data_IF_396069749532
#
_entry.id   IF_396069749532
#
_cell.length_a   1.000
_cell.length_b   1.000
_cell.length_c   1.000
_cell.angle_alpha   90.00
_cell.angle_beta   90.00
_cell.angle_gamma   90.00
#
_symmetry.space_group_name_H-M   'P 1'
#
loop_
_entity.id
_entity.type
_entity.pdbx_description
1 polymer ?
#
# COMPACT_ATOMS: atom_id res chain seq x y z
N UNK A 1 -4.88 17.10 39.06
CA UNK A 1 -4.91 16.67 37.70
C UNK A 1 -4.61 17.35 36.68
N UNK A 2 -3.54 16.97 36.07
CA UNK A 2 -2.65 17.40 35.29
C UNK A 2 -3.63 17.31 33.54
N UNK A 3 -3.52 18.72 33.21
CA UNK A 3 -4.72 18.55 31.74
C UNK A 3 -4.08 17.53 30.73
N UNK A 4 -4.82 16.58 30.61
CA UNK A 4 -4.62 15.87 28.92
C UNK A 4 -4.60 16.86 27.83
N UNK A 5 -3.64 17.72 27.05
CA UNK A 5 -3.71 18.21 26.01
C UNK A 5 -3.73 17.15 25.36
N UNK A 6 -4.77 17.19 24.19
CA UNK A 6 -4.99 16.17 23.30
C UNK A 6 -4.03 16.33 22.54
N UNK A 7 -2.81 15.48 22.43
CA UNK A 7 -1.60 15.41 21.77
C UNK A 7 -2.29 15.65 19.82
N UNK A 8 -1.61 16.47 19.20
CA UNK A 8 -2.24 16.42 18.18
C UNK A 8 -1.64 15.16 17.34
N UNK A 9 -2.38 14.61 16.58
CA UNK A 9 -2.30 13.26 15.39
C UNK A 9 -2.11 14.24 14.32
N UNK A 10 -1.10 13.46 13.89
CA UNK A 10 -0.71 13.99 12.37
C UNK A 10 -0.40 12.68 11.39
N UNK A 11 -0.94 12.92 10.61
CA UNK A 11 -0.90 11.18 9.46
C UNK A 11 0.04 11.45 8.62
N UNK A 12 0.39 10.25 8.19
CA UNK A 12 1.84 10.16 7.38
C UNK A 12 1.08 11.48 5.96
N UNK A 13 2.44 11.60 5.46
CA UNK A 13 2.34 11.96 4.08
C UNK A 13 0.99 10.98 3.14
N UNK A 14 0.51 11.90 2.44
CA UNK A 14 -0.18 10.87 1.65
C UNK A 14 -1.18 10.25 2.01
N UNK A 15 -1.89 9.93 3.43
CA UNK A 15 -2.30 9.62 4.12
C UNK A 15 -3.61 9.46 3.48
N UNK A 16 -4.22 8.27 3.40
CA UNK A 16 -5.94 8.11 3.23
C UNK A 16 -6.32 6.79 3.15
N UNK A 17 -7.76 6.92 3.25
CA UNK A 17 -8.20 5.22 3.08
C UNK A 17 -8.56 5.21 1.79
N UNK A 18 -8.22 3.78 1.51
CA UNK A 18 -8.71 2.86 0.08
C UNK A 18 -10.01 2.71 -0.04
N UNK A 19 -10.26 1.87 1.12
CA UNK A 19 -11.53 0.81 1.08
C UNK A 19 -11.43 0.90 3.41
N UNK A 20 -12.81 0.22 3.72
CA UNK A 20 -12.91 0.25 5.18
C UNK A 20 -11.90 -0.87 5.42
N UNK A 21 -10.76 -0.73 6.69
CA UNK A 21 -9.58 -1.53 6.89
C UNK A 21 -8.68 -1.62 5.83
N UNK A 22 -8.64 -0.89 5.08
CA UNK A 22 -7.60 -0.69 3.97
C UNK A 22 -6.68 0.68 3.62
N UNK A 23 -5.81 0.74 4.37
CA UNK A 23 -5.03 2.51 4.09
C UNK A 23 -4.06 2.68 3.07
N UNK A 24 -3.80 3.75 2.71
CA UNK A 24 -2.54 4.06 2.04
C UNK A 24 -1.60 5.26 2.60
N UNK A 25 -0.44 5.27 2.58
CA UNK A 25 0.65 6.63 2.88
C UNK A 25 2.02 6.43 2.14
N UNK A 26 2.87 7.68 2.28
CA UNK A 26 3.91 7.49 2.28
C UNK A 26 4.52 7.05 3.54
N UNK A 27 6.19 7.36 3.50
CA UNK A 27 7.01 6.36 4.60
C UNK A 27 6.26 6.82 5.65
N UNK A 28 6.05 6.49 6.98
CA UNK A 28 6.11 7.04 8.42
C UNK A 28 7.21 7.68 9.00
N UNK A 29 7.11 7.86 9.89
CA UNK A 29 8.04 8.73 10.81
C UNK A 29 7.48 8.78 12.27
N UNK A 30 8.32 9.11 13.10
CA UNK A 30 7.72 9.16 14.48
C UNK A 30 7.12 10.19 15.45
N UNK A 31 6.66 10.78 14.15
CA UNK A 31 5.83 12.18 14.28
C UNK A 31 4.24 11.65 14.31
N UNK A 32 4.00 10.55 13.07
CA UNK A 32 2.95 9.94 13.01
C UNK A 32 2.06 8.99 13.93
N UNK A 33 3.15 8.00 14.13
CA UNK A 33 3.17 6.97 15.26
C UNK A 33 1.89 6.88 16.15
N UNK A 34 1.68 8.19 16.88
CA UNK A 34 0.32 8.15 18.10
C UNK A 34 -0.61 7.65 16.73
N UNK A 35 -0.81 8.74 15.69
CA UNK A 35 -2.03 8.33 14.68
C UNK A 35 -1.98 6.80 14.12
N UNK A 36 -1.39 6.46 13.30
CA UNK A 36 -1.30 4.74 13.48
C UNK A 36 -1.75 4.10 14.29
N UNK A 37 -1.36 4.49 15.51
CA UNK A 37 -1.91 3.37 16.48
C UNK A 37 -3.29 3.41 17.08
N UNK A 38 -3.97 4.60 16.54
CA UNK A 38 -5.27 4.86 16.52
C UNK A 38 -6.19 3.91 15.12
N UNK A 39 -5.62 3.81 14.15
CA UNK A 39 -6.28 2.90 13.46
C UNK A 39 -6.43 1.39 13.49
N UNK A 40 -5.51 0.91 14.85
CA UNK A 40 -5.44 -0.34 14.98
C UNK A 40 -4.96 -1.31 13.96
N UNK A 41 -4.18 -1.00 13.71
CA UNK A 41 -3.10 -2.11 12.13
C UNK A 41 -3.23 -3.29 12.69
N UNK A 42 -3.39 -4.66 11.86
CA UNK A 42 -2.47 -5.74 12.68
C UNK A 42 -1.98 -5.83 11.23
N UNK A 43 -1.30 -5.44 10.85
CA UNK A 43 -0.30 -5.76 9.60
C UNK A 43 0.12 -4.38 8.70
N UNK A 44 1.30 -4.00 8.24
CA UNK A 44 1.56 -2.90 6.99
C UNK A 44 2.38 -3.81 5.97
N UNK A 45 1.95 -3.01 4.83
CA UNK A 45 2.97 -3.26 3.86
C UNK A 45 3.52 -2.23 3.37
N UNK A 46 5.08 -2.95 3.23
CA UNK A 46 6.02 -1.43 2.75
C UNK A 46 6.44 -2.24 1.28
N UNK A 47 6.42 -0.84 0.69
CA UNK A 47 6.39 -1.47 -0.88
C UNK A 47 7.84 -0.50 -1.34
N UNK A 48 8.88 -1.08 -1.03
CA UNK A 48 9.98 -0.97 -1.31
C UNK A 48 11.48 -1.80 -1.79
N UNK A 49 12.78 -1.48 -2.50
CA UNK A 49 13.80 -2.46 -2.39
C UNK A 49 14.43 -1.48 -0.87
N UNK A 50 14.36 -0.37 -0.21
CA UNK A 50 15.05 -0.36 0.93
C UNK A 50 14.59 -0.41 1.62
N UNK A 51 15.88 -0.98 2.99
CA UNK A 51 14.98 -1.57 4.21
C UNK A 51 14.56 -0.30 5.10
N UNK A 52 13.75 -0.73 6.03
CA UNK A 52 13.50 -0.07 6.82
C UNK A 52 14.64 0.95 7.70
N UNK A 53 14.30 1.87 8.39
CA UNK A 53 14.88 2.50 9.83
C UNK A 53 14.48 1.68 10.63
N UNK A 54 15.76 1.13 11.72
CA UNK A 54 15.55 0.28 12.69
C UNK A 54 14.56 0.71 13.95
N UNK A 55 14.19 2.27 14.05
CA UNK A 55 13.27 2.99 14.55
C UNK A 55 12.16 2.62 14.34
N UNK A 56 11.49 2.52 12.77
CA UNK A 56 10.41 1.97 12.26
C UNK A 56 9.74 0.38 12.45
N UNK A 57 11.07 -0.10 12.36
CA UNK A 57 10.66 -1.69 12.59
C UNK A 57 10.45 -2.07 14.16
N UNK A 58 10.93 -1.41 14.90
CA UNK A 58 10.80 -1.49 16.71
C UNK A 58 9.51 -0.90 16.56
N UNK A 59 8.97 0.15 16.01
CA UNK A 59 7.70 0.45 16.27
C UNK A 59 6.67 -0.44 15.81
N UNK A 60 6.52 -1.17 14.79
CA UNK A 60 5.95 -1.73 14.35
C UNK A 60 6.17 -3.42 14.95
N UNK A 61 7.33 -4.10 15.66
CA UNK A 61 7.18 -4.96 16.62
C UNK A 61 6.65 -5.13 17.78
N UNK A 62 7.01 -3.69 18.19
CA UNK A 62 6.44 -2.79 19.66
C UNK A 62 4.92 -3.48 19.61
N UNK A 63 4.25 -2.52 18.90
CA UNK A 63 2.68 -2.67 18.36
C UNK A 63 1.83 -4.45 17.86
N UNK A 64 2.49 -5.74 17.57
CA UNK A 64 2.45 -6.31 17.60
C UNK A 64 1.84 -6.34 16.00
N UNK A 65 2.23 -5.42 15.27
CA UNK A 65 1.87 -5.28 13.84
C UNK A 65 3.05 -6.51 12.82
N UNK A 66 2.16 -7.03 11.96
CA UNK A 66 2.80 -7.55 11.26
C UNK A 66 3.34 -7.33 9.65
N UNK A 67 4.71 -7.10 9.86
CA UNK A 67 5.46 -6.42 8.14
C UNK A 67 5.45 -7.09 7.00
N UNK A 68 4.75 -6.94 6.01
CA UNK A 68 5.15 -7.41 4.51
C UNK A 68 5.92 -6.10 3.96
N UNK A 69 7.16 -6.78 3.83
CA UNK A 69 8.19 -6.12 3.02
C UNK A 69 8.34 -6.45 1.46
N UNK A 70 7.40 -5.88 1.05
CA UNK A 70 7.86 -6.35 -0.67
C UNK A 70 9.15 -5.52 -1.08
N UNK A 71 9.91 -6.38 -1.93
CA UNK A 71 10.81 -5.36 -2.26
C UNK A 71 11.01 -5.27 -3.90
N UNK A 72 9.71 -4.36 -3.98
CA UNK A 72 9.64 -4.24 -5.51
C UNK A 72 10.05 -2.83 -5.80
N UNK A 73 10.79 -2.70 -7.03
CA UNK A 73 11.39 -1.69 -7.71
C UNK A 73 10.81 -0.73 -8.34
N UNK A 74 10.85 0.89 -7.77
CA UNK A 74 9.90 1.72 -8.69
C UNK A 74 9.97 1.35 -10.19
N UNK A 75 8.78 1.85 -11.22
CA UNK A 75 8.75 2.04 -12.53
C UNK A 75 10.08 3.03 -12.57
N UNK A 76 11.24 2.83 -13.48
CA UNK A 76 12.24 3.46 -13.84
C UNK A 76 12.56 3.52 -15.52
N UNK A 77 11.87 4.81 -16.09
CA UNK A 77 12.13 4.76 -17.51
C UNK A 77 13.46 5.03 -17.79
N UNK A 78 14.40 4.21 -18.57
CA UNK A 78 13.72 2.91 -19.83
C UNK A 78 13.96 1.16 -19.49
N UNK A 79 14.32 1.51 -18.31
CA UNK A 79 14.61 -0.02 -17.84
C UNK A 79 14.20 -0.61 -16.86
N UNK A 80 13.55 0.18 -15.96
CA UNK A 80 12.89 -0.77 -14.61
C UNK A 80 11.50 -0.68 -14.95
N UNK A 81 10.71 -2.13 -14.47
CA UNK A 81 9.50 -2.28 -14.38
C UNK A 81 9.11 -2.68 -13.38
N UNK A 82 7.75 -2.62 -12.77
CA UNK A 82 7.27 -3.35 -11.53
C UNK A 82 6.70 -4.85 -12.41
N UNK A 83 7.33 -5.33 -11.72
CA UNK A 83 6.55 -7.11 -12.12
C UNK A 83 5.05 -7.55 -12.04
N UNK A 84 4.58 -7.81 -12.89
CA UNK A 84 2.95 -8.06 -12.53
C UNK A 84 2.87 -9.48 -11.51
N UNK A 85 3.57 -10.11 -11.10
CA UNK A 85 3.74 -11.26 -10.44
C UNK A 85 3.91 -10.56 -8.58
N UNK A 86 4.86 -9.54 -8.66
CA UNK A 86 4.67 -8.98 -7.20
C UNK A 86 3.72 -8.13 -6.67
N UNK A 87 3.19 -7.30 -7.80
CA UNK A 87 1.80 -6.65 -7.63
C UNK A 87 0.41 -8.05 -7.32
N UNK A 88 0.36 -8.85 -7.82
CA UNK A 88 -0.44 -10.03 -7.65
C UNK A 88 0.12 -10.24 -6.47
N UNK A 89 1.45 -10.76 -6.30
CA UNK A 89 1.42 -11.48 -4.38
C UNK A 89 0.98 -9.91 -3.29
N UNK A 90 1.41 -8.96 -3.47
CA UNK A 90 0.76 -8.18 -2.69
C UNK A 90 -0.54 -8.04 -2.72
N UNK A 91 -1.18 -7.89 -3.93
CA UNK A 91 -3.22 -8.46 -3.53
C UNK A 91 -3.68 -9.02 -2.94
N UNK A 92 -2.63 -10.49 -3.14
CA UNK A 92 -3.47 -11.79 -2.03
C UNK A 92 -3.39 -11.15 -0.33
N UNK A 93 -1.99 -10.96 -0.31
CA UNK A 93 -2.26 -10.28 1.14
C UNK A 93 -3.14 -9.34 1.62
N UNK A 94 -3.12 -8.23 0.79
CA UNK A 94 -3.90 -7.31 1.03
C UNK A 94 -5.61 -7.89 1.15
N UNK A 95 -5.86 -9.09 0.09
CA UNK A 95 -7.12 -9.22 0.29
C UNK A 95 -7.70 -10.44 1.12
N UNK A 96 -6.66 -10.76 1.57
CA UNK A 96 -6.98 -11.49 2.74
C UNK A 96 -7.49 -10.41 4.20
N UNK A 97 -8.83 -10.91 4.59
CA UNK A 97 -9.18 -9.96 6.00
C UNK A 97 -8.33 -10.43 7.15
N UNK A 98 -7.82 -11.53 7.68
CA UNK A 98 -6.90 -11.91 8.58
C UNK A 98 -5.89 -10.57 8.88
N UNK A 99 -5.04 -10.11 7.37
CA UNK A 99 -3.88 -9.07 7.38
C UNK A 99 -5.08 -7.57 7.70
N UNK A 100 -5.90 -7.24 7.83
CA UNK A 100 -6.94 -6.27 7.99
C UNK A 100 -6.94 -5.75 9.27
N UNK A 101 -6.72 -4.51 9.87
CA UNK A 101 -6.75 -3.41 8.93
C UNK A 101 -5.37 -3.44 8.71
N UNK A 102 -4.66 -3.22 7.70
CA UNK A 102 -3.51 -2.85 6.89
C UNK A 102 -3.23 -1.39 6.08
N UNK A 103 -1.86 -0.98 6.04
CA UNK A 103 -1.35 0.11 5.95
C UNK A 103 -0.39 -0.47 4.82
N UNK A 104 -0.30 0.18 3.57
CA UNK A 104 -0.21 0.29 2.18
C UNK A 104 0.72 1.59 2.24
N UNK A 105 2.39 1.44 2.18
CA UNK A 105 2.79 2.63 2.00
C UNK A 105 4.15 2.15 1.18
N UNK A 106 5.28 3.39 0.64
CA UNK A 106 6.24 3.31 -0.26
C UNK A 106 6.94 4.72 0.78
N UNK A 107 7.72 5.17 -0.23
CA UNK A 107 8.34 6.04 0.20
C UNK A 107 7.38 8.01 0.22
N UNK A 108 6.95 7.78 -0.73
CA UNK A 108 5.95 8.58 -0.80
C UNK A 108 4.34 8.75 -1.03
N UNK A 109 3.89 7.02 -0.69
CA UNK A 109 2.76 7.09 -0.97
C UNK A 109 2.40 7.37 -2.70
N UNK A 110 2.85 7.20 -3.81
CA UNK A 110 2.88 7.89 -5.10
C UNK A 110 2.84 6.72 -6.34
N UNK A 111 3.76 6.22 -6.36
CA UNK A 111 3.87 5.49 -7.87
C UNK A 111 3.54 3.52 -7.27
N UNK A 112 4.65 3.38 -6.64
CA UNK A 112 4.31 1.74 -6.06
C UNK A 112 2.87 1.47 -5.73
N UNK A 113 2.64 2.05 -4.50
CA UNK A 113 1.30 2.12 -4.00
C UNK A 113 0.49 2.61 -4.73
N UNK A 114 0.35 3.64 -6.08
CA UNK A 114 -0.37 3.92 -6.77
C UNK A 114 -0.81 2.65 -7.84
N UNK A 115 0.14 2.13 -8.20
CA UNK A 115 0.38 0.86 -9.25
C UNK A 115 -0.41 -0.43 -8.32
N UNK A 116 -0.64 -0.48 -6.98
CA UNK A 116 -0.83 -1.68 -6.52
C UNK A 116 -2.47 -1.18 -6.44
N UNK A 117 -2.77 -0.19 -6.39
CA UNK A 117 -4.62 0.59 -5.58
C UNK A 117 -5.24 0.26 -7.05
N UNK A 118 -4.17 0.82 -8.17
CA UNK A 118 -4.99 0.60 -9.50
C UNK A 118 -5.25 -0.46 -9.94
N UNK A 119 -4.59 -1.63 -9.56
CA UNK A 119 -4.89 -2.60 -9.66
C UNK A 119 -5.56 -3.16 -8.91
N UNK A 120 -6.17 -2.70 -7.46
CA UNK A 120 -7.32 -3.44 -6.43
C UNK A 120 -8.39 -2.31 -7.20
N UNK A 121 -8.45 -1.56 -7.68
CA UNK A 121 -9.67 -1.15 -8.65
C UNK A 121 -10.31 -1.57 -9.28
N UNK A 122 -8.70 -2.36 -10.52
CA UNK A 122 -9.36 -2.72 -11.98
C UNK A 122 -10.23 -4.32 -11.43
N UNK A 123 -9.42 -5.04 -9.92
CA UNK A 123 -10.14 -6.31 -9.73
C UNK A 123 -11.77 -5.56 -9.13
N UNK A 124 -11.95 -4.89 -8.72
CA UNK A 124 -13.21 -3.73 -8.35
C UNK A 124 -13.65 -3.74 -9.20
N UNK A 125 -13.94 -3.60 -10.83
CA UNK A 125 -14.35 -3.44 -11.69
C UNK A 125 -14.56 -1.97 -12.23
N UNK A 126 -13.67 -1.03 -11.89
CA UNK A 126 -13.59 0.63 -11.77
C UNK A 126 -13.19 0.64 -13.43
N UNK A 127 -14.06 1.87 -13.75
CA UNK A 127 -13.37 2.24 -15.28
C UNK A 127 -11.98 2.93 -14.86
N UNK A 128 -11.38 2.76 -16.12
CA UNK A 128 -9.84 3.14 -16.38
C UNK A 128 -9.76 4.63 -15.78
N UNK A 129 -10.41 5.31 -16.38
CA UNK A 129 -10.77 7.07 -16.84
C UNK A 129 -10.71 7.19 -14.98
N UNK A 130 -11.49 6.64 -14.10
CA UNK A 130 -11.61 6.67 -12.63
C UNK A 130 -10.70 6.14 -11.44
N UNK A 131 -9.51 4.86 -12.42
CA UNK A 131 -8.63 4.24 -11.83
C UNK A 131 -7.72 5.59 -11.87
N UNK A 132 -7.20 6.31 -13.08
CA UNK A 132 -6.09 7.20 -13.38
C UNK A 132 -6.45 8.54 -12.60
N UNK A 133 -8.03 8.89 -12.38
CA UNK A 133 -8.23 10.16 -11.98
C UNK A 133 -7.68 9.77 -9.98
N UNK A 134 -7.96 8.49 -9.48
CA UNK A 134 -7.64 8.49 -8.15
C UNK A 134 -5.49 7.94 -8.29
N UNK A 135 -4.96 7.75 -9.20
CA UNK A 135 -3.70 7.75 -9.21
C UNK A 135 -3.00 8.89 -9.29
N UNK A 136 -3.57 9.39 -10.29
CA UNK A 136 -3.02 11.29 -10.53
C UNK A 136 -3.00 12.10 -9.18
N UNK A 137 -4.71 11.94 -8.53
CA UNK A 137 -4.98 12.69 -7.28
C UNK A 137 -3.76 12.53 -6.20
N UNK A 138 -3.26 11.63 -6.18
CA UNK A 138 -2.04 10.94 -5.40
C UNK A 138 -0.78 11.14 -5.51
N UNK A 139 -0.50 10.91 -6.87
CA UNK A 139 0.53 11.30 -7.34
C UNK A 139 0.94 12.96 -7.82
N UNK A 140 0.38 13.66 -7.77
CA UNK A 140 0.52 15.04 -7.94
C UNK A 140 0.99 15.31 -9.23
N UNK A 141 1.89 16.53 -8.96
CA UNK A 141 2.73 17.22 -10.19
C UNK A 141 3.67 15.90 -10.43
N UNK A 142 3.91 15.06 -10.13
CA UNK A 142 4.79 13.68 -10.87
C UNK A 142 4.32 12.34 -11.08
N UNK A 143 3.22 12.51 -11.99
CA UNK A 143 2.47 11.34 -12.62
C UNK A 143 3.63 10.66 -13.74
N UNK A 144 3.96 9.52 -13.64
CA UNK A 144 4.35 8.48 -14.20
C UNK A 144 3.20 7.88 -14.92
N UNK A 145 3.79 7.97 -16.28
CA UNK A 145 2.75 7.44 -17.69
C UNK A 145 3.32 6.21 -17.51
N UNK A 146 4.33 5.14 -17.23
CA UNK A 146 4.32 4.18 -16.97
C UNK A 146 4.12 3.55 -15.91
N UNK A 147 3.16 4.41 -14.98
CA UNK A 147 2.60 3.19 -13.68
C UNK A 147 0.82 3.24 -14.26
N UNK A 148 0.50 3.99 -15.06
CA UNK A 148 -0.60 4.67 -16.08
C UNK A 148 -1.13 3.37 -17.01
N UNK A 149 0.18 3.03 -17.64
CA UNK A 149 0.23 1.44 -18.66
C UNK A 149 0.66 0.27 -17.88
N UNK A 150 1.31 0.17 -16.71
CA UNK A 150 1.80 -0.69 -15.68
C UNK A 150 -0.38 -1.16 -15.54
N UNK A 151 -0.55 -0.14 -15.00
CA UNK A 151 -2.29 -0.98 -14.49
C UNK A 151 -3.18 -1.00 -15.53
N UNK A 152 -2.71 -0.39 -16.71
CA UNK A 152 -3.76 -0.95 -17.87
C UNK A 152 -3.44 -2.48 -18.54
N UNK A 153 -2.10 -2.51 -18.40
CA UNK A 153 -1.54 -3.99 -18.87
C UNK A 153 -1.79 -4.99 -18.06
N UNK A 154 -1.91 -5.24 -16.89
CA UNK A 154 -2.03 -5.64 -15.67
C UNK A 154 -3.14 -7.01 -16.09
N UNK A 155 -2.90 -8.31 -15.77
CA UNK A 155 -3.71 -9.18 -15.96
C UNK A 155 -4.48 -9.74 -14.24
N UNK A 156 -6.07 -9.28 -14.68
CA UNK A 156 -6.62 -9.22 -13.14
C UNK A 156 -6.91 -10.75 -13.20
N UNK A 157 -6.98 -11.54 -14.10
CA UNK A 157 -7.20 -13.03 -14.07
C UNK A 157 -5.94 -13.90 -13.30
N UNK A 158 -4.66 -13.45 -13.08
CA UNK A 158 -3.59 -13.39 -12.43
C UNK A 158 -3.79 -13.91 -10.75
N UNK A 159 -4.78 -12.91 -10.42
CA UNK A 159 -5.22 -12.83 -8.74
C UNK A 159 -6.06 -14.08 -8.71
N UNK A 160 -6.81 -13.87 -9.73
CA UNK A 160 -8.07 -14.78 -9.43
C UNK A 160 -7.65 -16.46 -9.36
N UNK A 161 -6.61 -16.49 -10.49
CA UNK A 161 -6.17 -17.62 -10.51
C UNK A 161 -5.72 -18.63 -8.97
N UNK A 162 -4.59 -17.18 -8.64
CA UNK A 162 -3.94 -17.83 -7.19
C UNK A 162 -4.87 -17.97 -6.09
N UNK A 163 -5.86 -17.16 -5.80
CA UNK A 163 -6.90 -17.10 -4.82
C UNK A 163 -7.50 -18.64 -5.32
N UNK A 164 -7.59 -19.02 -6.75
CA UNK A 164 -8.55 -20.33 -6.57
C UNK A 164 -7.78 -21.59 -6.45
N UNK A 165 -6.35 -21.54 -6.86
CA UNK A 165 -5.19 -22.49 -6.16
C UNK A 165 -5.11 -22.34 -4.66
N UNK A 166 -5.29 -21.43 -3.43
CA UNK A 166 -4.78 -21.49 -2.11
C UNK A 166 -6.40 -21.99 -1.81
N UNK A 167 -7.43 -21.88 -1.82
CA UNK A 167 -8.89 -22.55 -1.74
C UNK A 167 -8.74 -24.09 -2.01
N UNK A 168 -8.03 -24.54 -2.87
CA UNK A 168 -7.34 -25.87 -3.09
C UNK A 168 -6.68 -26.61 -1.86
N UNK A 169 -5.88 -25.61 -1.32
CA UNK A 169 -5.00 -26.47 -0.19
C UNK A 169 -5.01 -26.22 0.60
N UNK A 170 -6.11 -25.31 1.17
CA UNK A 170 -6.89 -25.40 2.62
C UNK A 170 -8.09 -26.78 2.91
#
# INVERSE_FOLDING_TARGET
MAATGDKVLVPPLNFAMVEPNIYRSGYPNKKNFPFLLKLGLKSVMYICEDDYTQETLDFWRINNVCVFHMRIAGNKEPFGEIEQKDIADALLKVLDEKNQPILLHCNKGKHRVGCLIGCLRKLQKWSMASIFDEYRRFAGTKTHIADQEFIEVFDSNTVAHLLSIESQKA
#
